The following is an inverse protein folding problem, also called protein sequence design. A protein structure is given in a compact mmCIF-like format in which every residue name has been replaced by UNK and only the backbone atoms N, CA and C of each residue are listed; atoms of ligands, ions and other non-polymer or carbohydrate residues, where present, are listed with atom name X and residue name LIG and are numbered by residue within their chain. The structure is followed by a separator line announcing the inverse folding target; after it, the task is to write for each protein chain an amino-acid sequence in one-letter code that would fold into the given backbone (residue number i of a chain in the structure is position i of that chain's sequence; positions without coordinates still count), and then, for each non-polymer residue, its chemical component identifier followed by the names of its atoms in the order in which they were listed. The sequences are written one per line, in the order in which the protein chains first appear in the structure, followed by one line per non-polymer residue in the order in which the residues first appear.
data_IF_741828028764
#
_entry.id   IF_741828028764
#
_cell.length_a   1.000
_cell.length_b   1.000
_cell.length_c   1.000
_cell.angle_alpha   90.00
_cell.angle_beta   90.00
_cell.angle_gamma   90.00
#
_symmetry.space_group_name_H-M   'P 1'
#
loop_
_entity.id
_entity.type
_entity.pdbx_description
1 polymer ?
#
# COMPACT_ATOMS: atom_id res chain seq x y z
N UNK A 1 10.02 -9.09 -11.96
CA UNK A 1 9.47 -10.01 -10.71
C UNK A 1 8.75 -8.95 -9.74
N UNK A 2 7.05 -8.94 -9.78
CA UNK A 2 6.64 -8.04 -9.67
C UNK A 2 5.87 -9.04 -8.04
N UNK A 3 7.03 -9.24 -6.84
CA UNK A 3 6.75 -9.91 -5.73
C UNK A 3 6.33 -9.68 -4.10
N UNK A 4 6.82 -10.24 -3.15
CA UNK A 4 6.61 -9.82 -1.77
C UNK A 4 8.26 -9.22 -1.38
N UNK A 5 8.85 -8.56 -2.27
CA UNK A 5 10.43 -8.46 -1.52
C UNK A 5 10.22 -6.88 -0.77
N UNK A 6 10.55 -6.97 0.94
CA UNK A 6 10.30 -5.85 1.79
C UNK A 6 11.63 -5.87 1.92
N UNK A 7 12.07 -4.75 2.23
CA UNK A 7 14.07 -4.66 2.53
C UNK A 7 13.79 -3.52 3.48
N UNK A 8 14.55 -3.50 4.37
CA UNK A 8 15.59 -3.03 5.14
C UNK A 8 16.34 -1.78 4.42
N UNK A 9 16.09 -0.58 4.74
CA UNK A 9 17.13 0.64 3.94
C UNK A 9 18.39 0.41 4.56
N UNK A 10 19.42 0.54 4.23
CA UNK A 10 21.05 1.02 4.25
C UNK A 10 21.32 1.90 3.24
N UNK A 11 22.02 2.70 4.21
CA UNK A 11 22.69 3.78 3.34
C UNK A 11 23.73 3.27 2.09
N UNK A 12 24.28 2.12 2.08
CA UNK A 12 25.01 1.83 0.98
C UNK A 12 23.92 1.43 -0.04
N UNK A 13 23.01 1.40 -0.18
CA UNK A 13 21.82 1.08 -0.86
C UNK A 13 21.30 2.16 -1.71
N UNK A 14 21.74 2.16 -2.80
CA UNK A 14 20.81 3.78 -3.24
C UNK A 14 19.51 3.18 -4.24
N UNK A 15 19.78 2.18 -5.02
CA UNK A 15 18.27 1.59 -5.99
C UNK A 15 18.29 0.18 -5.55
N UNK A 16 17.08 -0.32 -5.09
CA UNK A 16 17.14 -1.55 -5.21
C UNK A 16 15.84 -2.09 -5.25
N UNK A 17 15.48 -2.87 -6.03
CA UNK A 17 13.55 -3.49 -6.59
C UNK A 17 12.94 -4.05 -5.34
N UNK A 18 12.28 -3.24 -4.76
CA UNK A 18 11.53 -4.29 -3.65
C UNK A 18 10.15 -3.23 -4.00
N UNK A 19 9.48 -4.10 -3.59
CA UNK A 19 7.79 -3.83 -3.21
C UNK A 19 7.53 -3.05 -2.26
N UNK A 20 8.30 -3.29 -0.84
CA UNK A 20 8.21 -2.06 0.39
C UNK A 20 9.49 -1.90 0.41
N UNK A 21 10.11 -1.17 1.38
CA UNK A 21 11.01 -0.32 2.09
C UNK A 21 10.46 0.15 3.33
N UNK A 22 11.77 -0.15 4.68
CA UNK A 22 11.15 0.37 6.04
C UNK A 22 12.43 0.57 6.71
N UNK A 23 12.83 1.56 7.99
CA UNK A 23 13.70 2.04 8.31
C UNK A 23 13.65 2.61 9.54
N UNK A 24 14.26 2.66 10.39
CA UNK A 24 14.55 3.25 11.79
C UNK A 24 15.23 4.30 12.14
N UNK A 25 15.69 4.36 11.13
CA UNK A 25 16.86 6.12 10.39
C UNK A 25 16.26 6.86 10.87
N UNK A 26 16.48 8.29 11.67
CA UNK A 26 16.07 9.39 11.46
C UNK A 26 16.62 10.48 10.70
N UNK A 27 16.14 11.62 9.90
CA UNK A 27 16.80 12.27 8.55
C UNK A 27 16.35 11.51 7.48
N UNK A 28 16.39 10.05 7.19
CA UNK A 28 16.81 9.37 5.81
C UNK A 28 14.95 9.53 6.00
N UNK A 29 14.79 9.62 4.09
CA UNK A 29 13.13 9.71 3.18
C UNK A 29 13.17 8.29 2.52
N UNK A 30 12.62 7.56 2.46
CA UNK A 30 12.05 6.28 2.22
C UNK A 30 10.65 6.75 1.12
N UNK A 31 10.53 5.99 0.12
CA UNK A 31 9.29 6.04 -0.43
C UNK A 31 9.00 4.89 -1.81
N UNK A 32 8.05 5.06 -2.14
CA UNK A 32 7.87 4.34 -3.34
C UNK A 32 7.20 4.98 -4.64
N UNK A 33 7.52 4.49 -5.91
CA UNK A 33 6.83 5.22 -7.19
C UNK A 33 5.84 4.91 -7.38
N UNK A 34 4.83 5.51 -7.81
CA UNK A 34 3.45 4.67 -8.59
C UNK A 34 3.17 5.24 -9.67
N UNK A 35 1.93 4.70 -10.70
CA UNK A 35 1.46 5.64 -11.49
C UNK A 35 0.13 4.09 -11.45
N UNK A 36 -1.18 4.96 -10.66
CA UNK A 36 -1.98 3.75 -10.60
C UNK A 36 -2.27 3.12 -8.98
N UNK A 37 -0.80 2.16 -8.69
CA UNK A 37 -0.54 1.05 -7.89
C UNK A 37 -0.97 2.29 -6.58
N UNK A 38 -1.19 1.43 -5.42
CA UNK A 38 -1.66 2.18 -3.81
C UNK A 38 -0.11 2.63 -3.07
N UNK A 39 0.39 3.53 -3.27
CA UNK A 39 1.76 4.11 -1.84
C UNK A 39 0.71 3.49 -0.87
N UNK A 40 1.32 2.80 0.02
CA UNK A 40 0.69 2.63 1.53
C UNK A 40 1.96 3.50 2.37
N UNK A 41 1.41 4.37 3.15
CA UNK A 41 2.81 4.74 4.02
C UNK A 41 2.68 4.49 5.40
N UNK A 42 3.50 4.00 6.26
CA UNK A 42 3.12 3.59 7.68
C UNK A 42 4.60 4.31 8.41
N UNK A 43 3.86 4.29 10.25
CA UNK A 43 4.32 4.95 11.01
C UNK A 43 3.96 4.30 12.24
N UNK A 44 5.10 3.56 13.43
CA UNK A 44 4.92 3.12 14.66
C UNK A 44 5.72 2.72 15.59
N UNK A 45 5.71 2.97 16.89
CA UNK A 45 6.35 2.80 18.10
C UNK A 45 6.70 1.21 17.93
N UNK A 46 8.14 1.12 18.40
CA UNK A 46 8.61 -0.14 19.01
C UNK A 46 9.09 -0.19 20.09
N UNK A 47 8.83 -1.25 20.92
CA UNK A 47 8.97 -1.64 22.65
C UNK A 47 10.22 -0.72 23.02
N UNK A 48 11.44 -0.56 22.42
CA UNK A 48 12.60 0.07 22.80
C UNK A 48 12.29 1.52 22.10
N UNK A 49 11.35 2.22 21.84
CA UNK A 49 11.10 3.69 21.93
C UNK A 49 11.30 4.21 20.12
N UNK A 50 11.96 3.47 19.56
CA UNK A 50 12.47 3.95 18.54
C UNK A 50 10.73 3.97 17.68
N UNK A 51 11.09 4.32 16.47
CA UNK A 51 10.00 4.57 15.50
C UNK A 51 10.54 4.21 14.10
N UNK A 52 9.40 3.18 14.18
CA UNK A 52 10.19 2.40 12.31
C UNK A 52 8.70 3.00 11.35
N UNK A 53 9.26 3.16 10.54
CA UNK A 53 8.46 3.61 9.16
C UNK A 53 8.59 2.68 7.66
N UNK A 54 7.71 2.78 6.96
CA UNK A 54 7.60 2.03 5.64
C UNK A 54 6.97 2.95 4.67
N UNK A 55 7.31 2.63 3.09
CA UNK A 55 6.36 2.42 2.17
C UNK A 55 6.46 1.53 1.51
N UNK A 56 5.22 1.19 1.43
CA UNK A 56 4.82 0.13 0.30
C UNK A 56 4.24 0.35 -0.91
N UNK A 57 4.56 -0.26 -1.60
CA UNK A 57 3.78 -0.37 -3.61
C UNK A 57 2.92 -1.46 -3.25
N UNK A 58 1.68 -1.10 -3.12
CA UNK A 58 0.59 -2.02 -3.43
C UNK A 58 -0.19 -1.92 -4.83
N UNK A 59 0.27 -2.43 -5.67
CA UNK A 59 -0.20 -2.71 -6.78
C UNK A 59 -1.12 -3.77 -6.68
N UNK A 60 -2.13 -4.76 -7.36
CA UNK A 60 -3.41 -5.47 -7.39
C UNK A 60 -2.33 -6.87 -7.29
N UNK A 61 -1.15 -6.80 -7.96
CA UNK A 61 -0.16 -8.16 -7.42
C UNK A 61 0.49 -8.45 -6.45
N UNK A 62 0.56 -7.23 -5.57
CA UNK A 62 1.33 -7.22 -4.18
C UNK A 62 0.18 -6.77 -3.33
N UNK A 63 -1.24 -6.52 -3.37
CA UNK A 63 -2.24 -6.98 -2.22
C UNK A 63 -2.41 -8.07 -2.91
N UNK A 64 -3.17 -8.92 -3.52
CA UNK A 64 -3.79 -9.99 -3.76
C UNK A 64 -2.36 -10.99 -3.13
N UNK A 65 -1.11 -10.53 -3.31
CA UNK A 65 0.33 -11.27 -2.49
C UNK A 65 0.00 -11.06 -1.49
N UNK A 66 -0.39 -10.33 -0.53
CA UNK A 66 -0.65 -9.91 0.49
C UNK A 66 0.71 -8.82 1.15
N UNK A 67 1.08 -8.13 0.32
CA UNK A 67 2.58 -7.60 0.63
C UNK A 67 2.07 -6.44 2.11
N UNK A 68 1.09 -5.90 1.98
CA UNK A 68 0.60 -4.44 3.01
C UNK A 68 0.78 -6.05 4.29
N UNK A 69 -0.19 -7.01 4.19
CA UNK A 69 -0.17 -7.81 5.42
C UNK A 69 0.75 -8.25 5.74
N UNK A 70 2.17 -8.37 4.96
CA UNK A 70 3.37 -9.22 5.50
C UNK A 70 4.27 -7.70 5.67
N UNK A 71 4.06 -6.64 5.89
CA UNK A 71 4.73 -5.52 6.52
C UNK A 71 3.99 -5.35 7.68
N UNK A 72 2.99 -5.37 7.81
CA UNK A 72 2.48 -5.69 9.18
C UNK A 72 3.14 -6.37 9.93
N UNK A 73 3.16 -7.72 9.63
CA UNK A 73 3.84 -8.91 10.04
C UNK A 73 4.79 -9.22 10.47
N UNK A 74 5.78 -7.95 9.59
CA UNK A 74 7.47 -7.39 9.85
C UNK A 74 7.44 -7.12 11.12
N UNK A 75 6.49 -5.22 10.86
CA UNK A 75 6.28 -4.31 12.17
C UNK A 75 5.80 -5.52 13.38
N UNK A 76 5.46 -5.83 13.57
CA UNK A 76 4.86 -6.62 15.02
C UNK A 76 6.34 -7.24 15.39
N UNK A 77 6.80 -8.47 14.64
CA UNK A 77 8.02 -9.12 14.93
C UNK A 77 9.20 -8.39 14.95
N UNK A 78 9.31 -7.55 15.10
CA UNK A 78 10.07 -6.34 15.39
C UNK A 78 9.91 -5.38 16.50
N UNK A 79 8.92 -5.69 17.09
CA UNK A 79 8.95 -5.41 18.19
C UNK A 79 7.76 -3.91 18.33
N UNK A 80 6.61 -4.36 17.69
CA UNK A 80 5.79 -2.92 16.73
C UNK A 80 4.76 -2.80 17.94
N UNK A 81 4.16 -1.59 18.50
CA UNK A 81 3.29 -1.58 19.22
C UNK A 81 1.90 -0.89 18.27
N UNK A 82 0.69 -2.09 17.54
CA UNK A 82 -0.21 -1.71 17.01
C UNK A 82 -0.93 -0.50 17.38
N UNK A 83 -0.81 -0.17 18.34
CA UNK A 83 -2.18 0.88 19.24
C UNK A 83 -1.35 2.37 18.44
N UNK A 84 -0.01 1.62 18.51
CA UNK A 84 0.63 3.72 17.76
C UNK A 84 1.20 3.54 16.23
N UNK A 85 0.53 2.86 15.78
CA UNK A 85 0.33 2.64 14.21
C UNK A 85 0.07 3.77 13.47
N UNK A 86 0.44 4.63 12.63
CA UNK A 86 -0.30 5.55 11.74
C UNK A 86 -0.22 4.98 10.09
N UNK A 87 -1.15 5.39 9.40
CA UNK A 87 -0.87 4.45 7.93
C UNK A 87 -1.91 5.84 7.07
N UNK A 88 -1.38 5.36 6.30
CA UNK A 88 -2.38 5.77 5.00
C UNK A 88 -2.20 5.52 3.56
N UNK A 89 -2.98 5.24 3.00
CA UNK A 89 -3.07 4.97 1.32
C UNK A 89 -2.80 6.65 0.65
N UNK A 90 -2.04 6.51 -0.02
CA UNK A 90 -1.77 7.76 -0.96
C UNK A 90 -2.65 7.37 -2.10
N UNK A 91 -2.69 8.51 -3.17
CA UNK A 91 -3.66 8.62 -4.49
C UNK A 91 -3.09 7.64 -5.58
N UNK A 92 -4.44 6.92 -5.60
CA UNK A 92 -4.32 5.10 -6.59
C UNK A 92 -5.08 5.48 -7.77
N UNK A 93 -5.49 4.61 -8.74
CA UNK A 93 -6.36 4.41 -9.23
C UNK A 93 -7.58 3.41 -8.09
N UNK A 94 -8.66 4.41 -8.29
CA UNK A 94 -9.76 3.76 -7.68
C UNK A 94 -11.01 2.98 -8.39
N UNK A 95 -11.92 2.30 -8.09
CA UNK A 95 -12.83 1.36 -8.27
C UNK A 95 -13.78 2.00 -9.35
N UNK A 96 -13.79 3.42 -9.42
CA UNK A 96 -14.24 4.41 -11.00
C UNK A 96 -13.55 3.97 -11.93
N UNK A 97 -12.23 3.73 -11.98
CA UNK A 97 -11.39 3.37 -13.36
C UNK A 97 -10.73 2.01 -13.14
N UNK A 98 -11.29 1.49 -12.20
CA UNK A 98 -10.12 -0.05 -11.89
C UNK A 98 -10.57 -0.77 -12.46
N UNK A 99 -10.80 -1.02 -14.03
CA UNK A 99 -11.37 -2.49 -14.71
C UNK A 99 -10.30 -2.98 -14.39
N UNK A 100 -10.42 -4.19 -14.35
CA UNK A 100 -9.50 -5.49 -14.33
C UNK A 100 -9.97 -6.80 -14.90
N UNK A 101 -9.70 -7.70 -15.76
CA UNK A 101 -9.58 -8.69 -15.59
C UNK A 101 -9.61 -9.86 -14.44
N UNK A 102 -10.50 -11.48 -14.99
CA UNK A 102 -10.69 -12.48 -13.96
C UNK A 102 -9.37 -13.16 -13.21
N UNK A 103 -8.38 -12.35 -13.27
CA UNK A 103 -7.10 -12.88 -12.94
C UNK A 103 -6.64 -12.33 -11.47
N UNK A 104 -7.34 -11.05 -11.94
CA UNK A 104 -6.96 -9.69 -10.38
C UNK A 104 -8.36 -10.94 -9.48
N UNK A 105 -9.25 -10.63 -9.62
CA UNK A 105 -10.73 -11.24 -9.05
C UNK A 105 -10.12 -12.39 -8.30
N UNK A 106 -9.65 -13.90 -9.27
CA UNK A 106 -9.13 -14.61 -8.94
C UNK A 106 -8.32 -15.00 -7.97
N UNK A 107 -6.87 -14.48 -7.92
CA UNK A 107 -5.86 -13.60 -7.21
C UNK A 107 -6.46 -13.23 -5.94
N UNK A 108 -7.78 -12.52 -5.62
CA UNK A 108 -8.08 -11.80 -4.37
C UNK A 108 -8.93 -12.93 -3.88
N UNK A 109 -9.46 -13.84 -4.60
CA UNK A 109 -9.96 -14.82 -3.55
C UNK A 109 -9.49 -16.00 -2.54
N UNK A 110 -8.37 -16.09 -2.80
CA UNK A 110 -7.79 -16.93 -2.01
C UNK A 110 -7.49 -15.89 -0.64
N UNK A 111 -7.76 -15.01 -0.53
CA UNK A 111 -7.85 -14.00 0.69
C UNK A 111 -9.46 -14.01 1.41
N UNK A 112 -9.18 -14.65 3.06
CA UNK A 112 -10.38 -14.46 3.77
C UNK A 112 -11.66 -13.39 3.09
N UNK A 113 -10.65 -12.07 3.16
CA UNK A 113 -11.49 -10.92 3.10
C UNK A 113 -12.32 -10.46 1.88
N UNK A 114 -11.80 -10.95 1.20
CA UNK A 114 -12.33 -11.48 -0.96
C UNK A 114 -13.89 -11.07 -0.43
N UNK A 115 -14.68 -12.14 0.32
CA UNK A 115 -16.16 -12.39 0.82
C UNK A 115 -16.55 -10.71 0.79
N UNK A 116 -16.08 -10.28 1.65
CA UNK A 116 -16.82 -8.88 1.98
C UNK A 116 -16.49 -7.50 1.36
N UNK A 117 -15.32 -7.74 -0.10
CA UNK A 117 -15.38 -6.75 -1.47
C UNK A 117 -16.20 -7.06 -2.39
N UNK A 118 -16.66 -8.01 -2.30
CA UNK A 118 -17.64 -9.14 -3.21
C UNK A 118 -18.96 -8.72 -2.84
N UNK A 119 -19.55 -8.56 -1.48
CA UNK A 119 -20.78 -8.11 -1.14
C UNK A 119 -21.27 -7.00 -1.35
N UNK A 120 -20.64 -6.17 -1.61
CA UNK A 120 -20.69 -4.84 -1.37
C UNK A 120 -21.25 -4.23 -3.17
N UNK A 121 -22.10 -4.41 -3.29
CA UNK A 121 -22.81 -3.95 -4.69
C UNK A 121 -21.95 -2.79 -5.76
N UNK A 122 -21.34 -3.00 -6.27
CA UNK A 122 -20.62 -2.46 -7.23
C UNK A 122 -21.17 -3.00 -8.93
N UNK A 123 -22.19 -1.72 -9.39
CA UNK A 123 -22.72 -2.09 -10.58
C UNK A 123 -22.11 -3.02 -11.86
N UNK A 124 -20.40 -3.18 -11.85
CA UNK A 124 -19.82 -3.58 -12.67
C UNK A 124 -19.06 -4.41 -11.74
N UNK A 125 -19.53 -6.04 -12.81
CA UNK A 125 -18.40 -7.19 -12.59
C UNK A 125 -16.98 -7.07 -12.39
N UNK A 126 -16.52 -6.12 -13.20
CA UNK A 126 -14.69 -6.26 -13.48
C UNK A 126 -14.21 -4.67 -12.98
N UNK A 127 -14.79 -4.10 -11.79
CA UNK A 127 -14.09 -2.59 -11.00
C UNK A 127 -13.89 -3.48 -9.98
N UNK A 128 -12.17 -3.31 -9.54
CA UNK A 128 -11.76 -3.66 -8.46
C UNK A 128 -11.54 -2.30 -7.33
N UNK A 129 -11.78 -2.01 -6.15
CA UNK A 129 -11.76 -1.49 -5.24
C UNK A 129 -10.30 -1.93 -4.38
N UNK A 130 -9.00 -1.78 -4.89
CA UNK A 130 -7.60 -1.47 -3.83
C UNK A 130 -7.51 -0.93 -3.25
N UNK A 131 -8.02 0.52 -2.49
CA UNK A 131 -7.75 1.16 -1.31
C UNK A 131 -8.93 0.20 -0.21
N UNK A 132 -10.21 -0.73 -0.81
CA UNK A 132 -11.17 -0.95 0.25
C UNK A 132 -10.35 -2.80 0.63
N UNK A 133 -9.27 -3.16 -0.40
CA UNK A 133 -8.72 -4.29 -0.48
C UNK A 133 -7.91 -4.53 0.72
N UNK A 134 -6.78 -2.91 0.58
CA UNK A 134 -6.06 -3.19 1.31
C UNK A 134 -6.64 -2.56 2.74
N UNK A 135 -7.47 -1.58 3.34
CA UNK A 135 -7.90 -1.42 4.48
C UNK A 135 -8.68 -2.77 5.06
N UNK A 136 -9.04 -3.53 4.07
CA UNK A 136 -9.42 -5.26 4.75
C UNK A 136 -8.11 -5.88 5.25
N UNK A 137 -7.14 -6.02 4.77
CA UNK A 137 -6.26 -6.36 5.01
C UNK A 137 -5.19 -5.75 6.12
N UNK A 138 -5.16 -4.51 6.34
CA UNK A 138 -4.86 -4.14 7.87
C UNK A 138 -5.87 -3.99 8.69
N UNK A 139 -7.10 -4.40 8.42
CA UNK A 139 -8.22 -4.77 9.57
C UNK A 139 -7.68 -6.03 9.95
N UNK A 140 -7.72 -7.24 9.13
CA UNK A 140 -6.96 -8.51 9.54
C UNK A 140 -6.20 -8.53 10.68
N UNK A 141 -5.22 -8.00 10.19
CA UNK A 141 -3.86 -7.68 11.21
C UNK A 141 -3.94 -7.13 12.26
N UNK A 142 -5.36 -6.64 12.73
CA UNK A 142 -5.30 -5.89 13.95
C UNK A 142 -4.94 -4.43 14.21
N UNK A 143 -4.94 -3.57 12.74
CA UNK A 143 -4.81 -2.18 12.59
C UNK A 143 -6.30 -1.53 12.82
N UNK A 144 -6.21 -0.48 13.68
CA UNK A 144 -7.52 0.25 13.87
C UNK A 144 -7.62 0.93 12.54
N UNK A 145 -8.37 0.75 12.54
CA UNK A 145 -9.07 1.59 10.75
C UNK A 145 -9.57 3.09 11.33
N UNK A 146 -9.36 3.73 12.32
CA UNK A 146 -9.32 5.21 13.35
C UNK A 146 -7.81 5.61 12.87
N UNK A 147 -6.71 4.82 12.88
CA UNK A 147 -5.68 5.37 12.80
C UNK A 147 -5.28 5.79 11.30
N UNK A 148 -6.11 5.22 10.18
CA UNK A 148 -5.63 6.12 8.58
C UNK A 148 -6.02 7.23 8.81
N UNK A 149 -4.80 7.79 8.19
CA UNK A 149 -5.06 9.02 7.87
C UNK A 149 -5.08 9.77 6.35
N UNK A 150 -5.86 10.79 5.95
CA UNK A 150 -6.09 11.01 4.78
C UNK A 150 -6.71 9.97 4.28
N UNK A 151 -7.55 10.75 2.91
CA UNK A 151 -8.55 9.85 1.83
C UNK A 151 -7.53 9.80 0.80
N UNK A 152 -7.58 8.33 -0.29
CA UNK A 152 -6.81 8.29 -1.31
C UNK A 152 -7.85 9.14 -2.41
N UNK A 153 -7.27 9.67 -2.99
CA UNK A 153 -8.23 10.16 -4.59
C UNK A 153 -7.43 9.49 -5.67
N UNK A 154 -8.45 9.51 -6.51
CA UNK A 154 -8.32 8.95 -7.81
C UNK A 154 -7.59 9.36 -8.61
N UNK A 155 -6.32 8.86 -9.03
CA UNK A 155 -5.12 9.06 -10.17
C UNK A 155 -5.96 9.35 -11.12
N UNK A 156 -6.48 8.30 -12.16
CA UNK A 156 -7.21 8.90 -13.27
C UNK A 156 -7.82 9.89 -13.58
N UNK A 157 -9.22 10.11 -12.67
CA UNK A 157 -9.99 11.31 -12.73
C UNK A 157 -9.27 12.68 -12.28
N UNK A 158 -7.99 12.51 -11.74
CA UNK A 158 -6.92 13.77 -11.41
C UNK A 158 -5.87 14.05 -11.93
N UNK A 159 -6.49 14.46 -13.43
CA UNK A 159 -4.88 14.24 -14.31
C UNK A 159 -3.77 15.57 -14.23
N UNK A 160 -4.64 16.40 -13.51
CA UNK A 160 -4.27 17.61 -13.43
C UNK A 160 -2.84 17.12 -12.08
N UNK A 161 -3.31 16.43 -11.23
CA UNK A 161 -2.36 16.15 -10.58
C UNK A 161 -1.38 14.52 -10.39
N UNK A 162 -2.14 14.00 -10.67
CA UNK A 162 -1.24 12.64 -10.59
C UNK A 162 -1.14 12.45 -12.33
N UNK A 163 0.30 11.44 -11.81
CA UNK A 163 -0.19 10.48 -13.33
C UNK A 163 -0.88 9.00 -13.20
N UNK A 164 -1.31 8.45 -14.08
CA UNK A 164 -2.17 7.65 -13.96
C UNK A 164 -1.09 6.39 -15.52
N UNK A 165 -1.02 5.10 -15.34
CA UNK A 165 -0.44 4.20 -16.14
C UNK A 165 -1.92 3.96 -17.09
N UNK A 166 -3.15 3.82 -16.48
CA UNK A 166 -4.22 3.55 -17.42
C UNK A 166 -4.57 4.39 -18.17
N UNK A 167 -4.47 5.80 -17.48
CA UNK A 167 -4.57 6.80 -18.95
C UNK A 167 -3.84 6.99 -20.29
N UNK A 168 -2.58 6.58 -19.83
CA UNK A 168 -1.34 6.68 -20.81
C UNK A 168 -0.21 6.95 -20.35
N UNK A 169 0.41 7.24 -19.63
CA UNK A 169 1.42 8.36 -18.22
C UNK A 169 2.39 7.15 -18.10
N UNK A 170 2.86 6.51 -19.50
CA UNK A 170 3.81 5.40 -19.31
C UNK A 170 4.83 5.73 -18.63
N UNK A 171 5.98 6.41 -18.36
CA UNK A 171 7.00 6.82 -17.95
C UNK A 171 6.98 7.72 -16.64
N UNK A 172 5.82 8.93 -17.01
CA UNK A 172 6.11 8.98 -15.28
C UNK A 172 5.16 8.74 -14.15
N UNK A 173 5.91 9.14 -12.36
CA UNK A 173 5.36 8.69 -11.79
C UNK A 173 5.51 9.74 -10.50
N UNK A 174 4.56 9.13 -9.46
CA UNK A 174 4.24 10.33 -8.28
C UNK A 174 5.26 9.66 -7.68
N UNK A 175 5.60 10.62 -6.40
CA UNK A 175 5.88 9.39 -5.39
C UNK A 175 5.09 9.56 -3.62
N UNK A 176 5.28 8.20 -3.03
CA UNK A 176 4.92 8.36 -1.93
C UNK A 176 5.86 8.48 -0.90
N UNK A 177 6.03 9.05 -0.42
CA UNK A 177 7.59 8.91 0.74
C UNK A 177 7.24 9.31 2.24
N UNK A 178 8.10 9.12 3.17
CA UNK A 178 7.40 9.52 4.69
C UNK A 178 9.03 9.73 5.05
N UNK A 179 9.02 10.18 6.55
CA UNK A 179 10.67 10.45 6.72
C UNK A 179 10.37 10.42 8.39
N UNK A 180 11.25 10.33 9.24
CA UNK A 180 11.28 10.65 10.67
C UNK A 180 11.78 11.73 10.84
N UNK A 181 11.35 12.97 11.30
CA UNK A 181 12.23 14.28 12.00
C UNK A 181 13.29 13.81 13.69
#
# INVERSE_FOLDING_TARGET
MVGNHIIEYSPDQYLCEADAIFTTIRGVKIGVRVADCAPVLFGGKLYDGNVLIGAVHAGWRGATSDIWGKFIDLFINRGGLLETAAWAIGPCIMKCHFQVGNEVFKAAETHKHWVQVKGQNYHAKDYFDLPEFIRLQAKSKGLDPALEFGQPECTYCNSERFYSFRRGDLKDRQYGWIKIE
#
